data_IF_063210970217
#
_entry.id   IF_063210970217
#
_cell.length_a   1.000
_cell.length_b   1.000
_cell.length_c   1.000
_cell.angle_alpha   90.00
_cell.angle_beta   90.00
_cell.angle_gamma   90.00
#
_symmetry.space_group_name_H-M   'P 1'
#
loop_
_entity.id
_entity.type
_entity.pdbx_description
1 polymer ?
#
# COMPACT_ATOMS: atom_id res chain seq x y z
N UNK A 1 -20.88 -11.08 31.78
CA UNK A 1 -21.19 -10.33 30.80
C UNK A 1 -19.82 -8.89 30.66
N UNK A 2 -19.32 -9.81 29.22
CA UNK A 2 -17.88 -9.60 29.08
C UNK A 2 -18.47 -7.63 28.29
N UNK A 3 -17.76 -7.01 28.70
CA UNK A 3 -17.90 -5.34 28.78
C UNK A 3 -17.95 -5.27 26.78
N UNK A 4 -18.26 -4.22 25.98
CA UNK A 4 -18.67 -4.22 24.92
C UNK A 4 -17.07 -3.90 23.97
N UNK A 5 -16.27 -3.44 24.73
CA UNK A 5 -14.42 -2.95 25.02
C UNK A 5 -13.72 -4.35 24.96
N UNK A 6 -13.98 -5.45 25.72
CA UNK A 6 -13.50 -6.35 26.00
C UNK A 6 -13.34 -6.99 24.84
N UNK A 7 -15.05 -7.34 24.48
CA UNK A 7 -15.17 -7.67 23.02
C UNK A 7 -14.22 -7.30 21.63
N UNK A 8 -14.43 -6.32 21.71
CA UNK A 8 -13.47 -5.28 20.74
C UNK A 8 -12.06 -5.77 21.11
N UNK A 9 -11.61 -5.34 21.87
CA UNK A 9 -9.95 -6.08 22.07
C UNK A 9 -9.96 -7.74 21.72
N UNK A 10 -10.86 -8.31 22.08
CA UNK A 10 -10.12 -9.95 21.87
C UNK A 10 -10.53 -10.44 20.34
N UNK A 11 -11.26 -9.31 19.50
CA UNK A 11 -11.63 -9.38 18.10
C UNK A 11 -10.57 -8.84 17.15
N UNK A 12 -10.27 -8.00 17.89
CA UNK A 12 -8.41 -6.87 17.43
C UNK A 12 -7.38 -8.46 17.26
N UNK A 13 -7.06 -8.52 18.23
CA UNK A 13 -6.36 -9.53 18.89
C UNK A 13 -6.17 -10.62 17.79
N UNK A 14 -7.51 -11.22 17.96
CA UNK A 14 -7.90 -12.35 16.59
C UNK A 14 -7.34 -12.35 15.12
N UNK A 15 -7.94 -10.47 14.84
CA UNK A 15 -7.95 -10.19 13.77
C UNK A 15 -5.81 -10.31 13.46
N UNK A 16 -5.60 -9.67 14.45
CA UNK A 16 -3.67 -9.67 14.21
C UNK A 16 -3.42 -10.05 14.15
N UNK A 17 -3.43 -11.81 15.01
CA UNK A 17 -2.43 -12.89 14.41
C UNK A 17 -3.15 -13.85 13.46
N UNK A 18 -4.24 -13.44 12.69
CA UNK A 18 -4.33 -13.81 11.18
C UNK A 18 -4.05 -13.19 10.21
N UNK A 19 -3.98 -11.76 10.17
CA UNK A 19 -2.76 -11.24 9.55
C UNK A 19 -1.57 -11.47 9.31
N UNK A 20 -0.97 -11.81 10.88
CA UNK A 20 0.61 -12.10 11.40
C UNK A 20 0.61 -13.43 10.28
N UNK A 21 0.19 -14.63 10.48
CA UNK A 21 0.25 -15.78 9.87
C UNK A 21 0.19 -15.80 8.16
N UNK A 22 -0.85 -14.94 7.81
CA UNK A 22 -0.14 -15.13 6.38
C UNK A 22 0.73 -14.76 6.00
N UNK A 23 0.93 -12.78 6.69
CA UNK A 23 2.04 -12.80 5.89
C UNK A 23 3.46 -13.54 6.25
N UNK A 24 3.37 -14.47 7.33
CA UNK A 24 4.37 -15.35 7.67
C UNK A 24 4.39 -16.18 6.42
N UNK A 25 3.25 -17.07 5.98
CA UNK A 25 3.09 -17.91 5.06
C UNK A 25 3.60 -17.57 3.78
N UNK A 26 3.16 -16.26 3.37
CA UNK A 26 3.48 -15.83 2.09
C UNK A 26 5.00 -15.10 2.11
N UNK A 27 5.39 -15.00 3.64
CA UNK A 27 7.03 -15.23 3.63
C UNK A 27 7.91 -16.15 3.26
N UNK A 28 7.58 -17.26 3.76
CA UNK A 28 8.01 -19.03 3.57
C UNK A 28 7.45 -19.09 2.19
N UNK A 29 6.63 -19.02 1.14
CA UNK A 29 6.36 -19.39 0.17
C UNK A 29 6.92 -18.70 -0.70
N UNK A 30 7.38 -16.91 -0.52
CA UNK A 30 8.44 -16.25 -1.69
C UNK A 30 9.48 -16.11 -0.80
N UNK A 31 10.25 -16.62 0.13
CA UNK A 31 11.43 -17.36 0.64
C UNK A 31 12.09 -18.50 -0.09
N UNK A 32 10.75 -19.27 -0.21
CA UNK A 32 11.41 -20.76 -0.76
C UNK A 32 11.54 -20.61 -2.67
N UNK A 33 10.31 -19.92 -2.91
CA UNK A 33 10.74 -19.36 -4.18
C UNK A 33 11.91 -18.54 -4.91
N UNK A 34 12.62 -17.59 -3.43
CA UNK A 34 13.57 -16.89 -4.10
C UNK A 34 14.69 -17.56 -3.69
N UNK A 35 14.88 -18.42 -2.68
CA UNK A 35 16.23 -19.00 -3.13
C UNK A 35 16.32 -20.37 -4.19
N UNK A 36 15.22 -21.04 -4.70
CA UNK A 36 15.03 -21.59 -5.73
C UNK A 36 15.71 -20.93 -7.35
N UNK A 37 14.84 -19.62 -7.02
CA UNK A 37 15.28 -18.45 -8.38
C UNK A 37 16.87 -17.71 -8.48
N UNK A 38 17.40 -17.62 -6.98
CA UNK A 38 18.71 -17.76 -6.46
C UNK A 38 19.82 -18.46 -7.41
N UNK A 39 19.39 -20.24 -6.82
CA UNK A 39 19.83 -20.59 -6.82
C UNK A 39 20.24 -20.87 -8.66
N UNK A 40 18.70 -21.05 -9.65
CA UNK A 40 18.89 -20.72 -10.90
C UNK A 40 19.16 -19.87 -11.38
N UNK A 41 19.76 -18.44 -11.07
CA UNK A 41 20.23 -17.38 -11.36
C UNK A 41 21.61 -17.53 -11.09
N UNK A 42 22.14 -18.20 -10.35
CA UNK A 42 23.74 -18.64 -10.09
C UNK A 42 23.88 -19.80 -11.26
N UNK A 43 23.41 -20.60 -11.33
CA UNK A 43 23.49 -21.51 -12.63
C UNK A 43 23.65 -21.07 -13.77
N UNK A 44 22.77 -20.30 -14.71
CA UNK A 44 22.27 -19.68 -15.55
C UNK A 44 22.78 -18.64 -16.00
N UNK A 45 23.04 -17.65 -15.09
CA UNK A 45 23.32 -16.15 -15.52
C UNK A 45 24.96 -16.14 -14.95
N UNK A 46 26.12 -15.92 -16.04
CA UNK A 46 26.74 -15.47 -15.61
C UNK A 46 27.33 -14.39 -14.73
N UNK A 47 26.58 -13.58 -15.61
CA UNK A 47 26.65 -11.85 -14.65
C UNK A 47 26.26 -12.03 -13.47
N UNK A 48 24.96 -12.59 -13.22
CA UNK A 48 24.93 -12.46 -11.71
C UNK A 48 25.90 -13.45 -10.38
N UNK A 49 26.04 -14.82 -11.16
CA UNK A 49 26.97 -15.20 -10.77
C UNK A 49 28.18 -14.91 -10.18
N UNK A 50 28.54 -13.77 -11.04
CA UNK A 50 29.95 -13.26 -10.77
C UNK A 50 29.92 -12.05 -9.72
N UNK A 51 28.85 -11.74 -9.69
CA UNK A 51 27.99 -10.45 -8.57
C UNK A 51 28.45 -10.57 -7.26
N UNK A 52 28.55 -9.54 -7.01
CA UNK A 52 28.75 -9.06 -5.13
C UNK A 52 27.92 -10.25 -3.97
N UNK A 53 28.79 -10.96 -3.45
CA UNK A 53 27.83 -11.93 -1.99
C UNK A 53 26.88 -10.95 -1.48
N UNK A 54 27.19 -9.98 -1.01
CA UNK A 54 26.48 -9.04 -0.41
C UNK A 54 25.00 -8.76 -0.67
N UNK A 55 25.38 -8.27 -2.41
CA UNK A 55 23.63 -7.75 -3.57
C UNK A 55 23.13 -9.21 -3.30
N UNK A 56 23.73 -10.66 -3.41
CA UNK A 56 23.07 -11.91 -3.37
C UNK A 56 22.05 -11.58 -2.51
N UNK A 57 22.83 -11.53 -1.03
CA UNK A 57 22.44 -11.37 -0.25
C UNK A 57 21.50 -10.32 0.15
N UNK A 58 20.94 -9.32 -0.01
CA UNK A 58 20.24 -8.13 0.07
C UNK A 58 19.21 -8.65 -0.62
N UNK A 59 19.25 -9.20 -2.00
CA UNK A 59 18.10 -9.33 -3.32
C UNK A 59 17.01 -10.78 -2.35
N UNK A 60 17.68 -11.57 -1.88
CA UNK A 60 17.24 -13.00 -0.91
C UNK A 60 16.71 -12.99 -0.28
N UNK A 61 17.29 -11.77 1.13
CA UNK A 61 16.34 -11.03 2.05
C UNK A 61 15.25 -9.86 1.67
N UNK A 62 15.32 -9.49 0.46
CA UNK A 62 14.19 -8.25 -0.25
C UNK A 62 12.90 -8.93 -0.38
N UNK A 63 13.16 -10.02 -0.86
CA UNK A 63 11.95 -11.02 -1.58
C UNK A 63 10.92 -11.72 -0.45
N UNK A 64 11.14 -12.09 0.39
CA UNK A 64 10.06 -12.85 1.32
C UNK A 64 9.58 -11.42 2.60
N UNK A 65 10.84 -10.54 3.02
CA UNK A 65 10.37 -9.49 3.15
C UNK A 65 9.44 -8.50 2.46
N UNK A 66 9.57 -8.22 1.40
CA UNK A 66 8.40 -7.44 0.50
C UNK A 66 7.31 -8.64 0.50
N UNK A 67 7.25 -9.63 0.30
CA UNK A 67 6.00 -10.48 0.17
C UNK A 67 5.51 -10.73 1.84
N UNK A 68 5.74 -10.61 2.89
CA UNK A 68 5.47 -10.62 4.28
C UNK A 68 4.51 -9.23 4.09
N UNK A 69 5.03 -7.89 4.07
CA UNK A 69 4.50 -6.57 4.26
C UNK A 69 3.29 -6.35 3.13
N UNK A 70 3.35 -7.18 1.94
CA UNK A 70 2.07 -6.87 1.11
C UNK A 70 1.28 -7.77 1.22
N UNK A 71 2.11 -8.91 1.85
CA UNK A 71 0.10 -9.24 2.04
C UNK A 71 -0.43 -9.58 3.64
N UNK A 72 0.65 -9.08 4.39
CA UNK A 72 0.19 -8.49 5.63
C UNK A 72 -0.83 -7.29 5.46
N UNK A 73 -0.59 -6.47 4.67
CA UNK A 73 -1.12 -4.92 4.53
C UNK A 73 -2.67 -5.07 3.62
N UNK A 74 -2.48 -6.62 2.97
CA UNK A 74 -3.85 -6.44 2.13
C UNK A 74 -4.94 -7.30 2.92
N UNK A 75 -3.81 -7.81 3.84
CA UNK A 75 -5.56 -8.76 4.99
C UNK A 75 -6.04 -7.80 5.97
N UNK A 76 -4.79 -6.96 6.49
CA UNK A 76 -5.09 -6.02 7.11
C UNK A 76 -6.32 -5.00 7.03
N UNK A 77 -6.34 -4.28 5.46
CA UNK A 77 -7.27 -3.92 4.55
C UNK A 77 -8.81 -4.91 4.26
N UNK A 78 -8.70 -6.14 4.59
CA UNK A 78 -9.88 -6.81 3.76
C UNK A 78 -10.57 -7.06 5.24
N UNK A 79 -9.70 -7.22 6.70
CA UNK A 79 -9.85 -7.54 7.48
C UNK A 79 -10.82 -5.99 8.15
N UNK A 80 -10.13 -5.49 8.01
CA UNK A 80 -10.73 -3.49 8.40
C UNK A 80 -12.63 -3.46 7.53
N UNK A 81 -12.39 -4.08 6.03
CA UNK A 81 -13.30 -3.85 5.59
C UNK A 81 -14.31 -5.14 6.04
N UNK A 82 -14.03 -5.70 6.36
CA UNK A 82 -15.14 -6.72 6.84
C UNK A 82 -15.91 -6.11 8.11
N UNK A 83 -15.13 -6.04 8.98
CA UNK A 83 -15.21 -5.07 10.20
C UNK A 83 -15.91 -3.90 9.88
N UNK A 84 -15.74 -2.93 8.92
CA UNK A 84 -16.72 -1.85 8.97
C UNK A 84 -18.35 -2.64 8.13
N UNK A 85 -18.03 -3.57 7.52
CA UNK A 85 -19.71 -4.26 6.97
C UNK A 85 -19.99 -4.55 8.09
N UNK A 86 -19.61 -5.36 9.19
CA UNK A 86 -19.98 -5.70 10.48
C UNK A 86 -21.17 -4.52 10.84
N UNK A 87 -20.45 -3.18 11.01
CA UNK A 87 -21.36 -2.39 11.79
C UNK A 87 -21.84 -1.34 10.98
N UNK A 88 -22.06 -1.28 9.66
CA UNK A 88 -22.15 -0.29 8.17
C UNK A 88 -24.09 -0.45 8.54
N UNK A 89 -24.68 0.20 9.49
CA UNK A 89 -26.22 0.18 8.96
C UNK A 89 -26.59 0.39 7.62
N UNK A 90 -25.65 0.96 6.80
CA UNK A 90 -26.12 1.56 5.46
C UNK A 90 -25.81 0.45 4.18
N UNK A 91 -26.96 -0.24 3.22
CA UNK A 91 -26.72 -1.12 2.71
C UNK A 91 -26.03 -0.57 1.47
N UNK A 92 -24.76 -1.07 0.99
CA UNK A 92 -23.91 -1.34 0.05
C UNK A 92 -24.19 -1.02 -1.21
N UNK A 93 -25.64 -1.43 -1.60
CA UNK A 93 -26.01 -1.61 -3.07
C UNK A 93 -25.94 -0.50 -4.02
N UNK A 94 -26.15 0.93 -3.77
CA UNK A 94 -26.03 2.03 -4.38
C UNK A 94 -24.49 2.34 -4.77
N UNK A 95 -23.67 2.05 -4.60
CA UNK A 95 -22.14 2.65 -4.47
C UNK A 95 -22.16 2.21 -6.27
N UNK A 96 -22.73 1.91 -6.88
CA UNK A 96 -21.94 1.00 -8.38
C UNK A 96 -22.08 1.89 -9.79
N UNK A 97 -22.86 3.05 -9.79
CA UNK A 97 -24.09 3.06 -11.07
C UNK A 97 -23.54 4.67 -10.93
N UNK A 98 -22.09 5.22 -11.32
CA UNK A 98 -21.39 6.38 -12.25
C UNK A 98 -20.14 6.36 -12.63
N UNK A 99 -20.52 5.46 -13.88
CA UNK A 99 -19.64 5.40 -14.94
C UNK A 99 -19.95 6.93 -15.71
N UNK A 100 -18.60 7.55 -15.69
CA UNK A 100 -18.01 8.42 -16.08
C UNK A 100 -16.79 8.49 -16.29
N UNK A 101 -16.76 9.52 -18.05
CA UNK A 101 -15.66 9.13 -18.68
C UNK A 101 -14.57 10.16 -18.24
N UNK A 102 -13.38 8.96 -18.55
CA UNK A 102 -11.84 9.21 -18.69
C UNK A 102 -11.73 11.01 -18.34
N UNK A 103 -11.58 11.49 -17.23
CA UNK A 103 -11.11 12.92 -17.20
C UNK A 103 -10.02 12.72 -15.75
N UNK A 104 -9.22 14.22 -15.74
CA UNK A 104 -7.91 14.16 -14.77
C UNK A 104 -8.39 13.51 -13.70
N UNK A 105 -9.85 13.48 -12.79
CA UNK A 105 -10.14 13.12 -12.00
C UNK A 105 -10.00 11.55 -11.52
N UNK A 106 -10.17 10.74 -12.42
CA UNK A 106 -10.19 9.27 -13.22
C UNK A 106 -8.51 8.92 -12.90
N UNK A 107 -7.45 9.79 -13.26
CA UNK A 107 -6.08 9.46 -13.02
C UNK A 107 -5.66 9.52 -12.02
N UNK A 108 -6.26 10.84 -11.36
CA UNK A 108 -5.92 11.01 -9.82
C UNK A 108 -6.64 9.84 -9.31
N UNK A 109 -7.54 9.26 -9.71
CA UNK A 109 -8.65 8.11 -8.93
C UNK A 109 -7.81 7.26 -9.03
N UNK A 110 -7.57 6.11 -10.19
CA UNK A 110 -5.92 5.38 -10.56
C UNK A 110 -4.87 5.49 -9.69
N UNK A 111 -4.26 6.53 -9.87
CA UNK A 111 -2.84 7.06 -8.79
C UNK A 111 -3.35 6.48 -7.44
N UNK A 112 -4.46 6.79 -7.32
CA UNK A 112 -5.07 6.86 -5.47
C UNK A 112 -5.09 5.14 -5.11
N UNK A 113 -6.00 4.74 -5.80
CA UNK A 113 -6.52 2.80 -6.05
C UNK A 113 -4.40 2.20 -6.43
N UNK A 114 -3.67 2.71 -7.26
CA UNK A 114 -2.58 2.30 -7.47
C UNK A 114 -1.66 2.55 -6.31
N UNK A 115 -1.90 3.30 -5.81
CA UNK A 115 -0.42 4.23 -4.83
C UNK A 115 0.00 3.76 -4.21
N UNK A 116 0.18 2.23 -3.50
CA UNK A 116 1.12 1.56 -2.99
C UNK A 116 2.14 0.92 -4.47
N UNK A 117 1.51 0.42 -5.82
CA UNK A 117 2.19 0.22 -6.79
C UNK A 117 2.90 1.24 -7.11
N UNK A 118 2.58 2.46 -7.49
CA UNK A 118 3.32 3.60 -7.74
C UNK A 118 4.47 4.36 -6.27
N UNK A 119 4.45 4.13 -5.69
CA UNK A 119 4.71 4.44 -4.35
C UNK A 119 6.48 3.08 -4.55
N UNK A 120 6.14 2.06 -4.62
CA UNK A 120 6.79 0.88 -4.86
C UNK A 120 7.96 0.97 -5.89
N UNK A 121 6.93 1.67 -7.16
CA UNK A 121 7.73 1.62 -8.23
C UNK A 121 8.71 3.16 -8.26
N UNK A 122 8.20 3.78 -7.84
CA UNK A 122 9.01 5.25 -7.79
C UNK A 122 10.17 5.17 -6.50
N UNK A 123 9.94 4.15 -5.41
CA UNK A 123 10.71 3.59 -4.45
C UNK A 123 12.41 3.09 -5.12
N UNK A 124 11.17 1.75 -6.06
CA UNK A 124 12.79 1.12 -6.52
C UNK A 124 13.12 1.84 -7.67
N UNK A 125 12.70 2.63 -8.50
CA UNK A 125 13.44 3.57 -9.14
C UNK A 125 14.10 4.78 -8.64
N UNK A 126 14.49 5.03 -7.32
CA UNK A 126 15.03 5.85 -6.76
C UNK A 126 16.16 5.00 -6.70
N UNK A 127 15.67 3.71 -5.75
CA UNK A 127 16.97 2.86 -5.59
C UNK A 127 17.85 2.55 -6.95
N UNK A 128 17.30 2.34 -7.90
CA UNK A 128 17.91 1.71 -9.41
C UNK A 128 18.80 2.91 -9.69
N UNK A 129 18.17 4.30 -9.78
CA UNK A 129 18.74 5.13 -9.96
C UNK A 129 19.92 5.64 -9.26
N UNK A 130 20.08 5.50 -7.93
CA UNK A 130 21.47 6.13 -7.19
C UNK A 130 22.24 5.40 -7.37
N UNK A 131 21.55 3.54 -7.31
CA UNK A 131 22.60 2.66 -7.56
C UNK A 131 23.82 3.35 -8.97
N UNK A 132 22.49 3.29 -9.94
CA UNK A 132 23.08 3.52 -11.21
C UNK A 132 23.91 4.40 -11.13
N UNK A 133 24.06 5.66 -10.54
CA UNK A 133 24.42 7.19 -10.11
C UNK A 133 25.88 6.65 -9.84
N UNK A 134 25.92 5.83 -8.76
CA UNK A 134 27.06 5.99 -7.75
C UNK A 134 27.92 4.56 -8.63
N UNK A 135 27.72 4.21 -9.53
CA UNK A 135 28.05 2.91 -9.83
C UNK A 135 29.69 3.40 -11.65
N UNK A 136 28.74 4.94 -11.15
CA UNK A 136 29.74 5.97 -12.43
C UNK A 136 30.90 6.47 -11.75
N UNK A 137 31.00 6.39 -10.45
CA UNK A 137 32.35 7.10 -9.59
C UNK A 137 33.27 5.76 -9.61
N UNK A 138 34.56 6.00 -9.74
CA UNK A 138 35.67 4.66 -9.46
C UNK A 138 35.95 4.64 -8.55
N UNK A 139 36.22 5.31 -7.44
CA UNK A 139 37.22 5.88 -6.51
C UNK A 139 37.17 5.64 -5.50
N UNK A 140 35.51 4.98 -4.95
CA UNK A 140 34.83 4.33 -4.15
C UNK A 140 34.63 2.69 -3.48
N UNK A 141 34.72 2.26 -2.54
CA UNK A 141 34.47 1.19 -2.27
C UNK A 141 33.51 0.43 -2.45
N UNK A 142 32.92 -0.66 -2.93
CA UNK A 142 31.74 -0.78 -3.05
C UNK A 142 30.75 -1.12 -2.18
N UNK A 143 31.29 -1.60 -1.23
CA UNK A 143 30.61 -1.70 0.57
C UNK A 143 30.06 -0.43 0.49
N UNK A 144 30.62 0.90 0.63
CA UNK A 144 30.21 1.70 0.89
C UNK A 144 29.31 2.96 -0.41
N UNK A 145 29.55 2.38 -1.17
CA UNK A 145 28.49 2.84 -2.29
C UNK A 145 27.47 2.09 -2.05
N UNK A 146 27.34 1.03 -1.64
CA UNK A 146 26.14 0.17 -1.26
C UNK A 146 25.17 0.50 -0.10
N UNK A 147 26.04 1.07 1.24
CA UNK A 147 25.46 1.77 2.34
C UNK A 147 24.84 3.28 1.90
N UNK A 148 25.71 3.88 1.16
CA UNK A 148 25.36 5.32 0.74
C UNK A 148 23.67 5.72 0.16
N UNK A 149 23.99 4.20 -0.62
CA UNK A 149 22.85 4.10 -1.63
C UNK A 149 21.56 3.88 -0.96
N UNK A 150 21.56 3.18 0.01
CA UNK A 150 20.12 2.59 1.00
C UNK A 150 20.26 4.06 2.09
N UNK A 151 20.86 4.41 2.46
CA UNK A 151 20.84 5.73 2.92
C UNK A 151 20.17 6.63 1.99
N UNK A 152 20.61 7.08 0.82
CA UNK A 152 19.76 8.24 0.28
C UNK A 152 18.69 7.64 -0.27
N UNK A 153 18.65 6.30 -0.56
CA UNK A 153 17.22 5.68 -0.90
C UNK A 153 15.94 6.43 -0.21
N UNK A 154 16.37 5.82 1.35
CA UNK A 154 15.51 6.33 2.57
C UNK A 154 15.42 7.43 3.10
N UNK A 155 16.47 8.48 2.94
CA UNK A 155 16.34 9.96 2.53
C UNK A 155 15.31 10.56 1.85
N UNK A 156 15.49 10.27 0.39
CA UNK A 156 14.84 9.82 -0.60
C UNK A 156 13.52 9.69 -0.34
N UNK A 157 12.76 8.60 0.09
CA UNK A 157 11.73 7.81 0.60
C UNK A 157 10.97 9.13 1.40
N UNK A 158 11.63 8.90 2.67
CA UNK A 158 11.35 10.29 4.00
C UNK A 158 10.69 11.72 2.93
N UNK A 159 11.59 12.27 2.31
CA UNK A 159 11.32 13.67 1.93
C UNK A 159 10.22 13.80 0.76
N UNK A 160 10.08 12.46 0.13
CA UNK A 160 8.48 11.80 -0.93
C UNK A 160 7.88 11.57 -0.08
N UNK A 161 7.82 11.32 1.51
CA UNK A 161 6.95 10.76 2.35
C UNK A 161 6.08 12.67 2.61
N UNK A 162 6.86 13.12 3.03
CA UNK A 162 7.00 15.01 3.65
C UNK A 162 6.70 15.64 2.45
N UNK A 163 6.86 15.84 1.06
CA UNK A 163 6.49 16.26 0.27
C UNK A 163 4.85 15.43 -0.45
N UNK A 164 4.43 14.65 -0.04
CA UNK A 164 3.01 13.95 -0.15
C UNK A 164 2.05 14.52 0.66
N UNK A 165 2.48 14.59 2.13
CA UNK A 165 1.97 14.93 3.56
C UNK A 165 1.34 16.15 3.25
N UNK A 166 2.74 17.44 3.11
CA UNK A 166 2.74 18.80 2.55
C UNK A 166 1.30 18.84 1.55
N UNK A 167 1.36 18.39 0.59
CA UNK A 167 0.32 18.41 -0.64
C UNK A 167 -0.89 17.73 -0.03
N UNK A 168 -0.43 17.11 0.66
CA UNK A 168 -2.17 16.81 1.33
C UNK A 168 -3.07 17.65 2.16
N UNK A 169 -2.09 18.44 3.48
CA UNK A 169 -2.65 19.78 3.57
C UNK A 169 -3.06 20.59 2.93
N UNK A 170 -2.40 20.99 2.12
CA UNK A 170 -2.84 21.98 0.77
C UNK A 170 -3.74 21.55 0.25
N UNK A 171 -4.52 20.30 0.00
CA UNK A 171 -5.52 20.02 -0.76
C UNK A 171 -6.66 20.84 -0.36
N UNK A 172 -7.57 21.43 -1.04
CA UNK A 172 -8.77 21.96 -0.36
C UNK A 172 -9.48 21.22 -0.31
N UNK A 173 -9.76 20.86 1.30
CA UNK A 173 -10.69 20.19 1.64
C UNK A 173 -12.05 20.63 1.08
N UNK A 174 -12.75 19.69 -0.36
CA UNK A 174 -13.61 19.75 -0.96
C UNK A 174 -14.83 19.02 0.76
N UNK A 175 -15.62 20.36 1.40
CA UNK A 175 -16.58 20.03 1.91
C UNK A 175 -17.44 19.78 0.62
N UNK A 176 -17.64 18.42 0.21
CA UNK A 176 -18.85 18.05 -0.20
C UNK A 176 -19.65 17.78 0.95
N UNK A 177 -20.58 18.98 0.96
CA UNK A 177 -21.55 18.76 2.11
C UNK A 177 -22.49 17.66 1.07
N UNK A 178 -22.40 15.94 1.19
CA UNK A 178 -23.09 14.96 0.86
C UNK A 178 -24.40 15.60 1.42
N UNK A 179 -25.25 16.45 0.89
CA UNK A 179 -26.37 16.34 1.63
C UNK A 179 -27.02 15.41 0.94
N UNK A 180 -27.50 14.03 2.28
CA UNK A 180 -28.26 13.22 1.77
C UNK A 180 -29.31 13.22 1.11
N UNK A 181 -29.67 12.52 0.67
CA UNK A 181 -30.61 13.06 -0.54
C UNK A 181 -32.07 12.58 0.44
N UNK A 182 -32.09 11.63 1.10
CA UNK A 182 -32.73 11.11 2.18
C UNK A 182 -32.99 12.74 3.56
N UNK A 183 -31.70 12.98 3.59
CA UNK A 183 -31.75 14.10 5.33
C UNK A 183 -33.32 15.36 4.76
N UNK A 184 -33.02 15.52 3.44
CA UNK A 184 -34.66 16.49 2.82
C UNK A 184 -35.63 15.93 3.50
N UNK A 185 -35.88 14.82 3.05
CA UNK A 185 -37.34 13.78 3.30
C UNK A 185 -37.31 13.97 4.49
N UNK A 186 -36.71 13.63 5.85
CA UNK A 186 -37.04 13.12 7.17
C UNK A 186 -36.96 14.56 7.90
N UNK A 187 -36.17 15.76 7.36
CA UNK A 187 -36.55 17.01 7.78
C UNK A 187 -37.44 18.22 7.30
N UNK A 188 -37.43 17.81 5.89
CA UNK A 188 -39.21 18.55 5.21
C UNK A 188 -39.92 17.59 4.81
N UNK A 189 -40.72 16.95 5.57
CA UNK A 189 -42.18 15.94 5.10
C UNK A 189 -43.07 16.79 4.33
N UNK A 190 -43.33 17.78 4.80
CA UNK A 190 -44.50 18.81 3.99
C UNK A 190 -44.34 19.03 2.82
N UNK A 191 -43.50 19.32 2.24
CA UNK A 191 -43.27 20.00 1.07
C UNK A 191 -43.06 18.91 -0.02
N UNK A 192 -43.62 18.01 0.13
CA UNK A 192 -43.53 16.86 -1.11
C UNK A 192 -45.12 16.52 -1.47
N UNK A 193 -46.27 17.42 -0.30
CA UNK A 193 -47.33 16.86 -0.53
C UNK A 193 -47.69 17.70 -1.44
N UNK A 194 -47.68 19.00 -1.85
CA UNK A 194 -48.11 20.24 -2.94
C UNK A 194 -47.89 19.59 -4.24
N UNK A 195 -47.17 19.17 -4.75
CA UNK A 195 -46.75 18.46 -6.56
C UNK A 195 -47.59 17.41 -6.86
N UNK A 196 -48.87 17.42 -6.30
CA UNK A 196 -49.50 16.51 -7.66
C UNK A 196 -51.43 17.58 -7.99
N UNK A 197 -51.05 18.40 -9.05
CA UNK A 197 -52.11 18.52 -9.62
C UNK A 197 -51.36 18.84 -10.89
#
# INVERSE_FOLDING_TARGET
MKSAIEVRKEKADEIHSGVINKGLEAAAIWGAGGLAGHFLANRYVPAYARGYRAYKLFVLCMIPTAAFFTVTDVEAKNADRRFAQEFSVTKSDELQAVKKSMSAEDWKKKFWENKNSIVGYTWLGLMSGSLFYNFRQKDINFTQKLINSRLIAQSGALLGIAALGIMAINMPKEETVVVDKYYERIVNPEGNAEVKH
#
